data_IF_835871345445
#
_entry.id   IF_835871345445
#
_cell.length_a   1.000
_cell.length_b   1.000
_cell.length_c   1.000
_cell.angle_alpha   90.00
_cell.angle_beta   90.00
_cell.angle_gamma   90.00
#
_symmetry.space_group_name_H-M   'P 1'
#
loop_
_entity.id
_entity.type
_entity.pdbx_description
1 polymer ?
#
# COMPACT_ATOMS: atom_id res chain seq x y z
N UNK A 1 -4.53 -19.64 -15.52
CA UNK A 1 -4.38 -18.68 -13.74
C UNK A 1 -2.70 -19.19 -13.69
N UNK A 2 -1.89 -18.02 -13.27
CA UNK A 2 -0.74 -18.10 -13.43
C UNK A 2 -0.43 -18.04 -11.79
N UNK A 3 -0.22 -19.55 -11.59
CA UNK A 3 0.27 -19.86 -10.36
C UNK A 3 1.48 -19.26 -9.79
N UNK A 4 2.42 -18.72 -10.30
CA UNK A 4 3.19 -17.66 -9.70
C UNK A 4 2.15 -16.73 -8.67
N UNK A 5 1.23 -16.06 -9.53
CA UNK A 5 0.32 -15.25 -8.09
C UNK A 5 -0.58 -15.81 -7.42
N UNK A 6 -0.74 -16.98 -7.68
CA UNK A 6 -1.99 -18.05 -6.65
C UNK A 6 -0.92 -18.14 -5.36
N UNK A 7 0.24 -17.94 -5.82
CA UNK A 7 1.12 -19.00 -4.91
C UNK A 7 1.73 -17.32 -3.96
N UNK A 8 1.82 -16.50 -4.67
CA UNK A 8 2.19 -14.83 -4.37
C UNK A 8 1.15 -14.69 -3.26
N UNK A 9 -0.19 -14.82 -3.26
CA UNK A 9 -1.14 -14.53 -2.79
C UNK A 9 -1.69 -15.22 -1.98
N UNK A 10 -1.21 -16.88 -1.37
CA UNK A 10 -1.25 -17.77 -0.50
C UNK A 10 -0.13 -17.06 0.73
N UNK A 11 1.62 -16.52 -0.09
CA UNK A 11 2.34 -15.74 1.08
C UNK A 11 1.52 -14.71 1.52
N UNK A 12 0.82 -13.65 1.10
CA UNK A 12 0.73 -12.85 1.36
C UNK A 12 -1.21 -12.58 2.80
N UNK A 13 -1.60 -13.66 2.42
CA UNK A 13 -2.42 -14.15 3.44
C UNK A 13 -1.97 -15.11 4.48
N UNK A 14 -0.88 -15.97 4.36
CA UNK A 14 -0.42 -16.23 5.51
C UNK A 14 0.15 -15.44 6.62
N UNK A 15 0.63 -14.33 5.63
CA UNK A 15 1.86 -13.41 6.05
C UNK A 15 0.14 -12.48 6.94
N UNK A 16 -0.50 -12.16 7.29
CA UNK A 16 -1.84 -11.59 7.23
C UNK A 16 -2.56 -12.26 8.37
N UNK A 17 -2.76 -13.45 8.29
CA UNK A 17 -2.93 -14.39 9.27
C UNK A 17 -2.13 -13.98 10.78
N UNK A 18 -0.88 -14.45 10.28
CA UNK A 18 0.24 -14.10 11.24
C UNK A 18 0.56 -12.74 12.21
N UNK A 19 -0.15 -11.35 11.21
CA UNK A 19 0.18 -10.30 12.07
C UNK A 19 -1.54 -10.28 12.80
N UNK A 20 -2.64 -10.97 12.23
CA UNK A 20 -4.03 -11.16 12.72
C UNK A 20 -3.54 -11.56 14.07
N UNK A 21 -2.94 -13.07 13.79
CA UNK A 21 -2.55 -13.41 15.50
C UNK A 21 -2.15 -12.76 16.11
N UNK A 22 -1.12 -11.74 16.15
CA UNK A 22 0.09 -10.89 16.91
C UNK A 22 -0.52 -9.99 17.34
N UNK A 23 -1.23 -9.11 16.49
CA UNK A 23 -1.71 -7.97 16.94
C UNK A 23 -3.41 -8.22 17.07
N UNK A 24 -4.21 -8.84 16.82
CA UNK A 24 -5.25 -8.69 17.06
C UNK A 24 -5.99 -8.35 15.51
N UNK A 25 -6.79 -8.55 14.73
CA UNK A 25 -6.92 -8.57 13.68
C UNK A 25 -8.64 -8.83 13.11
N UNK A 26 -9.01 -9.08 11.74
CA UNK A 26 -10.21 -9.15 10.69
C UNK A 26 -9.89 -10.42 10.35
N UNK A 27 -10.36 -11.91 10.36
CA UNK A 27 -10.56 -13.01 9.90
C UNK A 27 -10.26 -12.89 8.37
N UNK A 28 -9.54 -13.53 7.73
CA UNK A 28 -9.59 -13.59 6.19
C UNK A 28 -10.71 -13.51 5.56
N UNK A 29 -11.68 -14.07 6.08
CA UNK A 29 -12.96 -14.49 5.79
C UNK A 29 -13.43 -13.29 5.57
N UNK A 30 -13.57 -12.20 6.95
CA UNK A 30 -14.10 -10.91 6.98
C UNK A 30 -13.35 -9.75 5.59
N UNK A 31 -11.95 -10.33 5.86
CA UNK A 31 -11.40 -9.49 4.97
C UNK A 31 -12.05 -9.36 3.39
N UNK A 32 -12.16 -10.70 2.73
CA UNK A 32 -12.42 -10.97 1.41
C UNK A 32 -14.50 -11.25 1.81
N UNK A 33 -14.67 -10.85 2.58
CA UNK A 33 -16.16 -10.25 2.46
C UNK A 33 -16.32 -8.68 2.36
N UNK A 34 -15.16 -7.72 2.71
CA UNK A 34 -15.22 -6.53 2.55
C UNK A 34 -14.44 -6.31 1.17
N UNK A 35 -13.60 -6.85 0.46
CA UNK A 35 -12.94 -6.22 -0.80
C UNK A 35 -14.22 -6.73 -2.26
N UNK A 36 -14.54 -8.39 -1.77
CA UNK A 36 -15.29 -9.10 -2.76
C UNK A 36 -16.49 -9.42 -2.50
N UNK A 37 -17.42 -8.97 -1.54
CA UNK A 37 -18.40 -9.35 -0.84
C UNK A 37 -18.20 -11.08 -1.08
N UNK A 38 -17.32 -11.74 -0.96
CA UNK A 38 -17.20 -13.25 -0.83
C UNK A 38 -16.49 -13.94 0.83
N UNK A 39 -17.21 -14.32 1.44
CA UNK A 39 -16.27 -14.98 2.49
C UNK A 39 -15.49 -16.30 2.27
N UNK A 40 -15.81 -17.22 1.54
CA UNK A 40 -14.88 -18.13 1.24
C UNK A 40 -13.78 -18.07 0.16
N UNK A 41 -13.59 -16.97 -0.23
CA UNK A 41 -12.25 -16.72 -1.46
C UNK A 41 -11.38 -17.34 -1.06
N UNK A 42 -10.35 -17.25 0.20
CA UNK A 42 -9.19 -17.69 0.84
C UNK A 42 -9.02 -19.11 1.24
N UNK A 43 -10.54 -19.51 1.64
CA UNK A 43 -10.34 -21.24 2.40
C UNK A 43 -10.94 -22.02 0.20
N UNK A 44 -11.24 -21.29 -0.34
CA UNK A 44 -10.88 -22.03 -1.71
C UNK A 44 -9.20 -21.29 -2.17
N UNK A 45 -8.72 -20.68 -2.20
CA UNK A 45 -7.95 -20.53 -2.78
C UNK A 45 -6.65 -20.95 -2.11
N UNK A 46 -6.61 -21.71 -0.61
CA UNK A 46 -6.02 -23.00 -0.23
C UNK A 46 -5.88 -24.09 -0.95
N UNK A 47 -7.28 -24.66 -1.15
CA UNK A 47 -7.71 -25.40 -1.84
C UNK A 47 -7.66 -25.93 -3.19
N UNK A 48 -6.63 -24.72 -4.09
CA UNK A 48 -6.34 -24.57 -5.20
C UNK A 48 -7.52 -24.45 -6.54
N UNK A 49 -8.93 -23.77 -5.99
CA UNK A 49 -9.86 -23.40 -6.68
C UNK A 49 -9.45 -21.93 -7.37
N UNK A 50 -9.79 -21.92 -8.95
CA UNK A 50 -9.57 -20.92 -9.83
C UNK A 50 -10.59 -19.82 -9.58
N UNK A 51 -9.81 -18.58 -9.89
CA UNK A 51 -11.01 -17.00 -9.16
C UNK A 51 -10.64 -16.54 -10.39
N UNK A 52 -11.08 -15.36 -10.93
CA UNK A 52 -11.49 -14.57 -11.80
C UNK A 52 -9.77 -13.35 -11.19
N UNK A 53 -9.05 -12.79 -12.78
CA UNK A 53 -8.04 -12.16 -12.33
C UNK A 53 -8.64 -10.88 -11.83
N UNK A 54 -9.63 -10.64 -12.13
CA UNK A 54 -10.20 -9.38 -11.48
C UNK A 54 -10.19 -9.86 -9.80
N UNK A 55 -11.12 -10.60 -9.13
CA UNK A 55 -10.96 -10.75 -8.35
C UNK A 55 -9.62 -11.01 -7.48
N UNK A 56 -8.63 -11.65 -8.30
CA UNK A 56 -7.44 -11.45 -7.34
C UNK A 56 -6.85 -10.06 -7.56
N UNK A 57 -6.79 -9.55 -8.51
CA UNK A 57 -6.95 -8.25 -8.29
C UNK A 57 -6.92 -6.96 -7.37
N UNK A 58 -8.90 -7.12 -7.21
CA UNK A 58 -9.08 -6.66 -6.11
C UNK A 58 -8.19 -6.82 -4.56
N UNK A 59 -8.52 -8.23 -4.06
CA UNK A 59 -7.30 -8.71 -3.06
C UNK A 59 -6.04 -8.09 -3.24
N UNK A 60 -5.44 -8.12 -3.71
CA UNK A 60 -4.02 -7.57 -4.05
C UNK A 60 -4.13 -5.99 -3.66
N UNK A 61 -4.64 -5.50 -4.47
CA UNK A 61 -4.97 -3.43 -4.52
C UNK A 61 -5.26 -3.40 -2.74
N UNK A 62 -6.09 -3.95 -2.41
CA UNK A 62 -6.02 -3.62 -0.83
C UNK A 62 -5.27 -4.12 -0.32
N UNK A 63 -4.88 -5.39 0.07
CA UNK A 63 -3.23 -5.61 0.87
C UNK A 63 -2.11 -4.86 0.48
N UNK A 64 -2.30 -4.11 -0.25
CA UNK A 64 -0.84 -3.43 -1.00
C UNK A 64 -0.75 -1.63 0.01
N UNK A 65 -1.91 -1.51 0.84
CA UNK A 65 -2.47 -0.40 1.69
C UNK A 65 -1.86 -0.62 3.36
N UNK A 66 -0.53 -0.24 3.50
CA UNK A 66 -0.13 -0.93 5.07
C UNK A 66 -1.50 -0.87 6.31
N UNK A 67 -2.26 0.27 5.86
CA UNK A 67 -3.34 0.24 6.95
C UNK A 67 -4.74 -0.35 7.21
N UNK A 68 -4.12 -1.38 5.93
CA UNK A 68 -5.65 -2.62 5.84
C UNK A 68 -4.31 -4.05 6.67
N UNK A 69 -3.64 -3.45 7.22
CA UNK A 69 -2.65 -4.66 8.05
C UNK A 69 -3.15 -4.65 9.56
N UNK A 70 -2.89 -6.06 9.82
CA UNK A 70 -3.57 -5.75 11.39
C UNK A 70 -2.40 -4.89 12.49
N UNK A 71 -0.80 -4.80 12.20
CA UNK A 71 0.09 -3.76 12.66
C UNK A 71 -0.04 -2.62 12.18
N UNK A 72 -0.29 -2.17 11.02
CA UNK A 72 -0.38 -1.20 10.22
C UNK A 72 0.98 -1.17 9.35
N UNK A 73 1.66 -1.81 9.18
CA UNK A 73 2.68 -2.46 8.60
C UNK A 73 2.68 -3.74 7.78
N UNK A 74 2.96 -3.59 6.25
CA UNK A 74 2.98 -4.76 5.81
C UNK A 74 4.56 -5.53 6.01
N UNK A 75 4.81 -6.87 5.94
CA UNK A 75 5.20 -7.96 7.07
C UNK A 75 6.44 -7.98 5.31
N UNK A 76 7.62 -7.97 5.41
CA UNK A 76 8.60 -8.41 4.53
C UNK A 76 8.07 -9.61 3.24
N UNK A 77 7.50 -10.86 4.36
CA UNK A 77 7.41 -11.66 2.93
C UNK A 77 6.25 -11.22 1.77
N UNK A 78 5.15 -10.57 2.72
CA UNK A 78 3.96 -10.17 2.03
C UNK A 78 4.55 -9.08 0.87
N UNK A 79 5.75 -8.14 1.28
CA UNK A 79 5.93 -7.24 0.57
C UNK A 79 6.72 -8.13 -0.80
N UNK A 80 7.91 -8.67 -0.29
CA UNK A 80 7.92 -9.33 -1.69
C UNK A 80 7.40 -10.44 -2.76
N UNK A 81 6.43 -10.91 -1.78
CA UNK A 81 5.04 -11.42 -2.75
C UNK A 81 4.57 -10.51 -3.59
N UNK A 82 4.17 -8.99 -2.84
CA UNK A 82 3.12 -8.17 -3.91
C UNK A 82 4.37 -7.65 -4.75
N UNK A 83 5.39 -7.52 -4.95
CA UNK A 83 6.41 -7.20 -5.48
C UNK A 83 6.59 -7.89 -6.76
N UNK A 84 6.46 -9.60 -6.51
CA UNK A 84 6.44 -10.57 -7.43
C UNK A 84 5.13 -10.22 -8.57
N UNK A 85 4.55 -9.73 -8.33
CA UNK A 85 2.84 -10.28 -8.85
C UNK A 85 2.87 -8.43 -9.29
N UNK A 86 3.79 -7.24 -8.93
CA UNK A 86 3.85 -6.28 -10.10
C UNK A 86 2.97 -5.25 -9.21
N UNK A 87 2.81 -5.65 -7.62
CA UNK A 87 1.71 -5.04 -6.96
C UNK A 87 2.12 -4.46 -5.32
N UNK A 88 3.41 -3.59 -5.90
CA UNK A 88 3.92 -3.65 -4.29
C UNK A 88 3.87 -2.64 -3.88
N UNK A 89 3.62 -2.64 -2.42
CA UNK A 89 3.16 -1.36 -1.29
C UNK A 89 2.98 -0.34 -1.50
N UNK A 90 1.61 0.39 -1.29
CA UNK A 90 1.86 1.68 -1.11
C UNK A 90 2.80 2.36 -0.58
N UNK A 91 3.53 3.45 -0.72
CA UNK A 91 4.32 4.17 -0.08
C UNK A 91 3.45 5.36 0.29
N UNK A 92 3.16 5.04 1.79
CA UNK A 92 2.17 6.34 2.75
C UNK A 92 3.47 7.39 2.35
N UNK A 93 3.16 8.17 1.60
CA UNK A 93 4.12 9.71 1.82
C UNK A 93 3.11 10.32 2.84
N UNK A 94 3.89 10.24 4.32
CA UNK A 94 3.27 11.17 5.32
C UNK A 94 2.94 12.43 4.28
N UNK A 95 1.85 12.84 4.42
CA UNK A 95 1.14 14.35 4.44
C UNK A 95 2.00 15.12 5.23
N UNK A 96 2.93 16.07 4.46
CA UNK A 96 3.99 16.86 5.29
C UNK A 96 3.33 18.19 5.28
N UNK A 97 1.76 18.40 6.14
CA UNK A 97 1.25 19.45 6.31
C UNK A 97 2.42 20.71 7.04
N UNK A 98 3.24 20.31 7.51
CA UNK A 98 4.56 21.35 8.41
C UNK A 98 5.95 21.35 7.37
N UNK A 99 6.27 21.83 6.70
CA UNK A 99 7.38 22.34 6.57
C UNK A 99 7.42 24.21 6.37
N UNK A 100 7.80 25.23 6.40
CA UNK A 100 7.52 26.30 6.12
C UNK A 100 8.58 26.17 4.49
N UNK A 101 7.68 27.05 3.94
CA UNK A 101 8.46 27.31 1.95
C UNK A 101 9.88 27.83 2.38
N UNK A 102 11.13 27.17 1.45
CA UNK A 102 12.29 28.10 1.44
C UNK A 102 11.32 29.55 0.87
N UNK A 103 11.99 30.83 1.86
CA UNK A 103 11.58 31.44 1.21
C UNK A 103 12.63 32.39 0.19
N UNK A 104 12.48 32.31 -0.91
CA UNK A 104 12.53 32.95 -2.22
C UNK A 104 12.78 34.31 -1.65
N UNK A 105 14.14 34.19 -1.81
CA UNK A 105 15.24 35.55 -1.05
C UNK A 105 14.53 36.62 -2.82
N UNK A 106 14.05 37.37 -2.29
CA UNK A 106 13.34 38.52 -3.49
C UNK A 106 14.64 39.66 -3.14
N UNK A 107 16.22 39.41 -3.69
CA UNK A 107 17.16 39.72 -3.97
C UNK A 107 16.44 40.99 -4.85
N UNK A 108 15.82 42.45 -4.51
CA UNK A 108 15.01 43.41 -5.15
C UNK A 108 16.40 44.28 -5.70
N UNK A 109 16.86 43.99 -6.69
CA UNK A 109 17.91 44.81 -7.61
C UNK A 109 17.27 46.22 -7.53
N UNK A 110 18.21 46.52 -6.65
CA UNK A 110 18.01 47.96 -6.69
C UNK A 110 19.09 49.05 -7.29
N UNK A 111 18.39 49.09 -8.80
CA UNK A 111 19.14 49.90 -9.93
C UNK A 111 17.76 51.05 -10.10
N UNK A 112 18.16 52.59 -9.92
CA UNK A 112 17.85 53.82 -10.16
C UNK A 112 18.87 54.78 -9.31
N UNK A 113 20.44 55.26 -9.69
CA UNK A 113 20.32 57.10 -10.75
C UNK A 113 19.25 57.53 -9.98
N UNK A 114 19.99 58.55 -9.32
CA UNK A 114 20.07 59.97 -9.23
C UNK A 114 21.23 60.41 -8.76
N UNK A 115 22.31 61.01 -9.47
CA UNK A 115 22.78 62.11 -10.04
C UNK A 115 22.48 63.32 -9.22
N UNK A 116 23.12 63.82 -8.67
CA UNK A 116 23.12 65.71 -8.51
C UNK A 116 24.88 65.88 -7.43
N UNK A 117 26.13 66.23 -7.65
CA UNK A 117 26.20 67.58 -7.41
C UNK A 117 25.67 67.83 -6.19
N UNK A 118 26.72 68.08 -5.46
CA UNK A 118 27.62 69.33 -4.57
C UNK A 118 28.94 69.00 -4.09
#
# INVERSE_FOLDING_TARGET
MDAAYDSALRRIADSYEAEAVRWGGRSLSRVSTIVLNNGTFFERLRHGRTFTVANLERIAAWLRDPSNWPGGVIPDPAVLALISIGRPPLTHTPVSWRLPLPAVAYHREHTSQEMRQQ
#
